data_IF_588792691948
#
_entry.id   IF_588792691948
#
_cell.length_a   1.000
_cell.length_b   1.000
_cell.length_c   1.000
_cell.angle_alpha   90.00
_cell.angle_beta   90.00
_cell.angle_gamma   90.00
#
_symmetry.space_group_name_H-M   'P 1'
#
loop_
_entity.id
_entity.type
_entity.pdbx_description
1 polymer ?
#
# COMPACT_ATOMS: atom_id res chain seq x y z
N UNK A 1 11.69 -16.05 -30.02
CA UNK A 1 10.20 -16.52 -29.88
C UNK A 1 10.14 -18.37 -30.29
N UNK A 2 9.76 -18.82 -31.47
CA UNK A 2 9.88 -19.86 -32.16
C UNK A 2 10.79 -20.59 -31.39
N UNK A 3 11.99 -20.53 -31.24
CA UNK A 3 13.20 -21.09 -31.08
C UNK A 3 12.36 -21.93 -28.98
N UNK A 4 11.98 -20.98 -28.62
CA UNK A 4 11.75 -21.27 -27.39
C UNK A 4 10.73 -22.54 -27.05
N UNK A 5 9.96 -22.25 -28.16
CA UNK A 5 8.61 -23.10 -28.50
C UNK A 5 9.28 -24.63 -28.82
N UNK A 6 10.04 -24.48 -29.91
CA UNK A 6 10.73 -25.78 -30.25
C UNK A 6 11.13 -26.40 -28.72
N UNK A 7 12.21 -25.76 -28.34
CA UNK A 7 12.71 -26.50 -27.31
C UNK A 7 12.18 -26.84 -25.71
N UNK A 8 10.74 -26.25 -25.30
CA UNK A 8 9.72 -26.55 -24.72
C UNK A 8 9.12 -28.09 -25.29
N UNK A 9 8.87 -28.15 -26.75
CA UNK A 9 8.31 -29.19 -26.93
C UNK A 9 9.64 -30.62 -27.12
N UNK A 10 10.41 -30.25 -27.53
CA UNK A 10 11.61 -31.46 -27.21
C UNK A 10 11.54 -31.99 -26.59
N UNK A 11 11.95 -30.86 -24.83
CA UNK A 11 12.45 -31.12 -24.12
C UNK A 11 11.06 -31.58 -23.34
N UNK A 12 10.16 -31.68 -23.26
CA UNK A 12 8.91 -32.47 -23.23
C UNK A 12 8.51 -33.91 -23.44
N UNK A 13 9.27 -33.81 -24.63
CA UNK A 13 10.02 -35.30 -25.54
C UNK A 13 10.25 -36.42 -24.64
N UNK A 14 12.14 -35.52 -24.35
CA UNK A 14 13.03 -36.09 -23.74
C UNK A 14 13.00 -36.07 -22.50
N UNK A 15 12.69 -37.25 -21.70
CA UNK A 15 12.39 -37.96 -19.97
C UNK A 15 13.71 -37.63 -19.94
N UNK A 16 14.97 -36.46 -19.91
CA UNK A 16 16.42 -37.32 -19.49
C UNK A 16 16.92 -35.93 -18.98
N UNK A 17 17.02 -34.57 -19.98
CA UNK A 17 18.24 -34.14 -19.49
C UNK A 17 18.04 -32.17 -19.51
N UNK A 18 18.47 -31.99 -18.88
CA UNK A 18 17.94 -30.58 -17.83
C UNK A 18 17.18 -30.07 -17.07
N UNK A 19 16.66 -30.44 -15.95
CA UNK A 19 15.58 -30.23 -14.84
C UNK A 19 15.14 -28.80 -15.22
N UNK A 20 15.93 -28.30 -15.20
CA UNK A 20 15.62 -26.41 -14.56
C UNK A 20 14.13 -26.03 -15.14
N UNK A 21 13.91 -25.95 -16.31
CA UNK A 21 12.38 -25.37 -16.47
C UNK A 21 11.24 -26.33 -16.72
N UNK A 22 11.61 -27.64 -16.30
CA UNK A 22 10.14 -28.17 -16.15
C UNK A 22 9.97 -28.24 -14.62
N UNK A 23 10.65 -28.02 -14.02
CA UNK A 23 10.08 -27.28 -12.85
C UNK A 23 8.98 -26.74 -12.51
N UNK A 24 9.25 -25.58 -13.46
CA UNK A 24 7.92 -24.48 -13.29
C UNK A 24 6.82 -25.36 -13.24
N UNK A 25 6.46 -26.62 -14.59
CA UNK A 25 5.14 -27.25 -14.17
C UNK A 25 5.03 -27.81 -13.62
N UNK A 26 5.66 -28.51 -12.56
CA UNK A 26 5.77 -28.92 -11.20
C UNK A 26 5.61 -28.07 -10.12
N UNK A 27 6.16 -27.20 -10.30
CA UNK A 27 5.98 -25.81 -9.30
C UNK A 27 4.53 -25.40 -9.20
N UNK A 28 3.83 -24.95 -10.27
CA UNK A 28 2.84 -24.27 -10.54
C UNK A 28 1.46 -25.21 -9.61
N UNK A 29 1.33 -26.06 -9.88
CA UNK A 29 0.25 -27.31 -8.71
C UNK A 29 0.95 -26.86 -7.49
N UNK A 30 2.09 -26.85 -7.08
CA UNK A 30 2.10 -26.56 -5.46
C UNK A 30 2.18 -25.17 -5.27
N UNK A 31 1.99 -24.39 -5.87
CA UNK A 31 1.48 -22.86 -5.89
C UNK A 31 0.40 -22.51 -5.48
N UNK A 32 -0.45 -23.25 -6.76
CA UNK A 32 -1.81 -22.82 -6.79
C UNK A 32 -2.61 -23.82 -5.26
N UNK A 33 -1.95 -24.71 -4.90
CA UNK A 33 -2.72 -25.40 -3.14
C UNK A 33 -2.27 -24.95 -2.51
N UNK A 34 -0.92 -23.69 -2.74
CA UNK A 34 -0.40 -22.76 -1.01
C UNK A 34 -1.57 -21.77 -1.53
N UNK A 35 -1.79 -21.08 -2.29
CA UNK A 35 -2.97 -20.23 -3.26
C UNK A 35 -3.89 -20.56 -2.23
N UNK A 36 -4.70 -22.16 -2.33
CA UNK A 36 -5.89 -21.65 -1.94
C UNK A 36 -6.11 -22.20 -0.76
N UNK A 37 -5.03 -22.82 -0.33
CA UNK A 37 -4.75 -22.60 1.59
C UNK A 37 -4.44 -21.02 2.27
N UNK A 38 -4.28 -20.15 1.17
CA UNK A 38 -3.86 -18.54 2.04
C UNK A 38 -5.56 -18.45 1.97
N UNK A 39 -6.12 -18.53 0.55
CA UNK A 39 -7.34 -18.26 0.23
C UNK A 39 -8.40 -18.72 1.29
N UNK A 40 -8.42 -19.83 2.08
CA UNK A 40 -9.34 -20.48 3.03
C UNK A 40 -8.71 -19.47 3.86
N UNK A 41 -7.43 -19.11 4.76
CA UNK A 41 -7.44 -18.94 5.69
C UNK A 41 -8.11 -17.29 5.53
N UNK A 42 -7.93 -16.65 4.55
CA UNK A 42 -8.28 -15.21 4.43
C UNK A 42 -9.85 -15.13 4.30
N UNK A 43 -10.32 -16.41 4.22
CA UNK A 43 -12.30 -16.01 3.89
C UNK A 43 -12.16 -16.49 5.46
N UNK A 44 -11.60 -17.39 5.97
CA UNK A 44 -12.39 -17.48 7.45
C UNK A 44 -12.09 -16.34 8.38
N UNK A 45 -10.88 -15.49 7.91
CA UNK A 45 -11.32 -13.99 9.11
C UNK A 45 -11.70 -13.33 8.02
N UNK A 46 -12.30 -13.15 7.14
CA UNK A 46 -13.24 -12.90 6.67
C UNK A 46 -14.45 -12.65 7.50
N UNK A 47 -15.08 -13.95 7.57
CA UNK A 47 -16.11 -14.34 7.68
C UNK A 47 -16.33 -13.95 9.35
N UNK A 48 -14.98 -14.03 10.17
CA UNK A 48 -14.80 -13.94 11.73
C UNK A 48 -15.33 -12.52 12.06
N UNK A 49 -14.74 -11.89 10.85
CA UNK A 49 -14.79 -9.95 11.22
C UNK A 49 -15.88 -9.66 11.05
N UNK A 50 -16.42 -10.48 9.68
CA UNK A 50 -18.03 -10.10 9.25
C UNK A 50 -18.89 -9.79 10.42
N UNK A 51 -19.18 -11.45 11.13
CA UNK A 51 -19.50 -11.68 12.01
C UNK A 51 -19.68 -11.27 13.53
N UNK A 52 -18.67 -10.52 14.15
CA UNK A 52 -18.33 -9.65 14.73
C UNK A 52 -18.81 -8.10 14.74
N UNK A 53 -19.03 -7.97 13.00
CA UNK A 53 -19.63 -6.69 13.13
C UNK A 53 -21.09 -6.44 12.56
N UNK A 54 -21.83 -7.89 12.50
CA UNK A 54 -22.91 -8.02 12.40
C UNK A 54 -23.66 -8.05 13.64
N UNK A 55 -22.87 -8.22 14.72
CA UNK A 55 -23.15 -8.54 16.25
C UNK A 55 -23.14 -6.59 16.83
N UNK A 56 -21.61 -6.40 16.39
CA UNK A 56 -21.61 -5.20 17.09
C UNK A 56 -22.44 -3.81 16.72
N UNK A 57 -23.04 -4.07 15.02
CA UNK A 57 -23.80 -3.41 14.94
C UNK A 57 -25.26 -3.71 14.68
N UNK A 58 -25.74 -4.53 15.51
CA UNK A 58 -26.96 -5.06 15.81
C UNK A 58 -27.54 -4.18 16.71
N UNK A 59 -29.07 -3.48 16.59
CA UNK A 59 -29.63 -2.78 17.11
C UNK A 59 -30.18 -2.67 18.73
N UNK A 60 -29.80 -4.08 19.24
CA UNK A 60 -29.46 -4.52 20.35
C UNK A 60 -28.96 -4.36 21.49
N UNK A 61 -27.62 -4.55 20.84
CA UNK A 61 -26.34 -4.42 21.39
C UNK A 61 -26.22 -3.49 22.21
N UNK A 62 -26.91 -2.87 23.23
CA UNK A 62 -26.56 -2.05 24.27
C UNK A 62 -25.38 -2.14 25.21
N UNK A 63 -24.30 -1.64 25.11
CA UNK A 63 -23.34 -1.22 26.40
C UNK A 63 -22.21 -1.93 26.45
N UNK A 64 -21.83 -3.01 26.06
CA UNK A 64 -20.88 -3.78 26.80
C UNK A 64 -19.48 -4.05 26.53
N UNK A 65 -19.55 -3.90 24.84
CA UNK A 65 -17.89 -3.80 24.24
C UNK A 65 -17.20 -2.34 23.99
N UNK A 66 -17.35 -1.32 24.51
CA UNK A 66 -17.02 0.06 23.94
C UNK A 66 -15.80 0.41 23.47
N UNK A 67 -14.87 -0.68 24.21
CA UNK A 67 -13.49 -0.57 23.80
C UNK A 67 -12.71 -1.43 22.34
N UNK A 68 -13.40 -2.27 21.75
CA UNK A 68 -13.68 -2.66 20.39
C UNK A 68 -13.07 -1.40 19.74
N UNK A 69 -11.91 -1.67 18.90
CA UNK A 69 -11.74 -0.16 18.08
C UNK A 69 -12.29 -0.43 16.66
N UNK A 70 -13.53 -0.21 16.53
CA UNK A 70 -14.44 -0.35 15.14
C UNK A 70 -13.90 0.40 14.05
N UNK A 71 -13.53 1.16 13.84
CA UNK A 71 -12.73 1.83 12.86
C UNK A 71 -11.16 1.07 12.13
N UNK A 72 -10.58 0.12 13.06
CA UNK A 72 -9.41 -0.90 13.30
C UNK A 72 -9.86 -2.05 12.37
N UNK A 73 -11.40 -2.79 13.22
CA UNK A 73 -11.76 -3.89 12.86
C UNK A 73 -12.38 -3.63 11.45
N UNK A 74 -13.07 -2.47 10.68
CA UNK A 74 -13.79 -2.18 9.54
C UNK A 74 -12.36 -2.39 8.12
N UNK A 75 -11.27 -1.60 8.74
CA UNK A 75 -10.04 -1.79 7.93
C UNK A 75 -9.51 -2.80 7.52
N UNK A 76 -9.49 -3.78 8.83
CA UNK A 76 -8.91 -5.20 8.69
C UNK A 76 -9.83 -5.88 8.04
N UNK A 77 -11.44 -5.85 8.02
CA UNK A 77 -12.06 -6.69 7.24
C UNK A 77 -11.80 -6.16 5.89
N UNK A 78 -11.49 -4.53 5.41
CA UNK A 78 -11.69 -4.13 3.98
C UNK A 78 -10.14 -4.96 3.54
N UNK A 79 -9.60 -4.86 4.14
CA UNK A 79 -8.10 -5.31 3.80
C UNK A 79 -8.12 -7.00 3.43
N UNK A 80 -8.79 -7.52 4.48
CA UNK A 80 -8.82 -8.96 4.25
C UNK A 80 -9.88 -9.11 3.07
N UNK A 81 -10.95 -8.42 2.67
CA UNK A 81 -11.74 -8.95 1.43
C UNK A 81 -10.87 -8.67 0.10
N UNK A 82 -10.24 -7.13 0.10
CA UNK A 82 -9.32 -7.45 -1.02
C UNK A 82 -8.11 -8.06 -1.03
N UNK A 83 -7.64 -8.81 -0.09
CA UNK A 83 -6.43 -9.75 -0.24
C UNK A 83 -7.39 -10.86 -0.85
N UNK A 84 -8.40 -11.61 -0.65
CA UNK A 84 -9.31 -12.63 -0.79
C UNK A 84 -9.98 -12.17 -2.54
N UNK A 85 -10.42 -11.16 -2.79
CA UNK A 85 -10.38 -10.82 -4.19
C UNK A 85 -9.30 -11.09 -4.96
N UNK A 86 -8.02 -10.52 -5.00
CA UNK A 86 -6.22 -10.28 -5.09
C UNK A 86 -6.15 -11.77 -5.32
N UNK A 87 -6.60 -12.98 -4.62
CA UNK A 87 -5.61 -14.29 -4.62
C UNK A 87 -6.85 -14.93 -5.31
N UNK A 88 -8.11 -14.77 -5.32
CA UNK A 88 -8.60 -15.25 -6.54
C UNK A 88 -8.38 -14.80 -8.34
N UNK A 89 -8.12 -13.58 -8.12
CA UNK A 89 -7.46 -13.41 -9.57
C UNK A 89 -6.54 -14.09 -9.85
N UNK A 90 -5.64 -13.79 -8.97
CA UNK A 90 -4.40 -14.54 -9.36
C UNK A 90 -4.61 -16.08 -9.12
N UNK A 91 -5.25 -16.70 -8.84
CA UNK A 91 -5.15 -18.29 -8.59
C UNK A 91 -6.20 -18.70 -10.17
N UNK A 92 -7.12 -17.21 -10.62
CA UNK A 92 -8.23 -17.84 -11.84
C UNK A 92 -6.80 -17.46 -13.26
N UNK A 93 -6.06 -16.76 -13.04
CA UNK A 93 -5.11 -16.32 -14.15
C UNK A 93 -3.87 -17.19 -14.56
N UNK A 94 -3.49 -17.78 -13.26
CA UNK A 94 -2.53 -19.02 -12.75
C UNK A 94 -3.04 -19.87 -13.73
N UNK A 95 -4.68 -20.72 -13.39
CA UNK A 95 -4.89 -21.89 -13.90
C UNK A 95 -5.12 -21.72 -15.24
N UNK A 96 -6.13 -20.45 -15.26
CA UNK A 96 -5.99 -20.00 -17.11
C UNK A 96 -4.41 -20.21 -18.52
N UNK A 97 -3.63 -19.67 -17.59
CA UNK A 97 -2.14 -20.06 -18.48
C UNK A 97 -1.62 -21.05 -18.67
N UNK A 98 -1.48 -22.13 -17.18
CA UNK A 98 -1.48 -23.39 -16.90
C UNK A 98 -2.85 -24.63 -18.30
N UNK A 99 -3.72 -24.02 -18.24
CA UNK A 99 -4.82 -24.75 -19.45
C UNK A 99 -4.57 -24.35 -20.22
N UNK A 100 -4.62 -23.22 -20.91
CA UNK A 100 -4.19 -23.09 -22.02
C UNK A 100 -2.91 -23.84 -22.72
N UNK A 101 -1.85 -23.73 -22.08
CA UNK A 101 -0.24 -24.27 -22.51
C UNK A 101 -0.28 -25.11 -22.07
N UNK A 102 -1.05 -26.33 -21.22
CA UNK A 102 -1.38 -27.83 -21.35
C UNK A 102 -2.16 -28.13 -22.82
N UNK A 103 -3.11 -27.30 -23.23
CA UNK A 103 -4.28 -27.47 -24.50
C UNK A 103 -3.07 -27.41 -26.11
N UNK A 104 -2.39 -26.22 -25.52
CA UNK A 104 -1.40 -26.17 -26.64
C UNK A 104 -0.68 -27.11 -26.76
N UNK A 105 -0.08 -27.99 -25.81
CA UNK A 105 1.49 -28.76 -25.80
C UNK A 105 0.49 -30.05 -26.02
N UNK A 106 -0.77 -30.63 -25.97
CA UNK A 106 -1.54 -31.75 -26.25
C UNK A 106 -1.70 -31.32 -27.90
N UNK A 107 -2.19 -30.45 -28.54
CA UNK A 107 -2.54 -30.14 -30.28
C UNK A 107 -0.98 -30.19 -30.97
N UNK A 108 -0.14 -29.71 -30.30
CA UNK A 108 1.22 -29.71 -30.49
C UNK A 108 1.56 -31.41 -30.98
N UNK A 109 1.43 -32.32 -29.84
CA UNK A 109 1.88 -33.52 -29.80
C UNK A 109 1.21 -34.18 -30.79
N UNK A 110 -0.13 -33.86 -30.96
CA UNK A 110 -1.07 -34.85 -31.63
C UNK A 110 -0.58 -34.51 -33.21
N UNK A 111 -0.43 -33.23 -33.54
CA UNK A 111 -0.24 -32.42 -35.15
C UNK A 111 1.23 -32.82 -35.55
N UNK A 112 2.31 -33.32 -34.59
CA UNK A 112 3.63 -33.67 -34.89
C UNK A 112 3.76 -35.18 -34.81
N UNK A 113 2.98 -35.87 -33.86
CA UNK A 113 3.46 -37.56 -33.80
C UNK A 113 2.62 -37.86 -35.13
N UNK A 114 1.95 -37.81 -35.60
CA UNK A 114 0.51 -38.22 -36.54
C UNK A 114 1.24 -38.01 -37.86
N UNK A 115 2.62 -37.37 -38.24
CA UNK A 115 2.89 -37.04 -39.47
C UNK A 115 4.76 -37.58 -39.67
N UNK A 116 5.28 -37.72 -40.68
CA UNK A 116 7.26 -37.66 -40.97
C UNK A 116 7.29 -36.55 -40.97
N UNK A 117 6.73 -35.61 -41.74
CA UNK A 117 6.72 -34.33 -42.53
C UNK A 117 5.79 -33.41 -41.76
N UNK A 118 6.12 -32.22 -41.27
CA UNK A 118 4.35 -31.34 -41.26
C UNK A 118 4.68 -30.08 -41.52
N UNK A 119 4.19 -29.31 -42.26
CA UNK A 119 4.46 -27.88 -42.70
C UNK A 119 4.85 -26.90 -41.73
N UNK A 120 5.84 -26.27 -42.00
CA UNK A 120 6.49 -25.14 -41.72
C UNK A 120 5.68 -23.90 -40.74
N UNK A 121 4.31 -23.67 -42.21
CA UNK A 121 3.34 -22.83 -41.78
C UNK A 121 2.07 -23.84 -40.92
N UNK A 122 1.96 -24.28 -40.37
CA UNK A 122 0.81 -25.13 -39.28
C UNK A 122 1.77 -24.94 -37.70
N UNK A 123 2.57 -25.29 -38.11
CA UNK A 123 3.63 -25.78 -36.85
C UNK A 123 4.34 -24.38 -36.14
N UNK A 124 4.90 -23.55 -37.03
CA UNK A 124 5.24 -22.45 -36.49
C UNK A 124 4.61 -21.35 -35.67
N UNK A 125 3.10 -21.14 -35.76
CA UNK A 125 2.41 -20.35 -35.47
C UNK A 125 2.23 -20.89 -33.69
N UNK A 126 2.01 -22.62 -33.68
CA UNK A 126 2.13 -22.79 -32.43
C UNK A 126 3.35 -23.21 -31.90
N UNK A 127 4.11 -23.38 -32.48
CA UNK A 127 5.44 -23.06 -31.40
C UNK A 127 5.83 -21.58 -30.69
N UNK A 128 5.13 -20.46 -31.69
CA UNK A 128 5.48 -18.94 -31.40
C UNK A 128 4.07 -19.22 -30.19
N UNK A 129 2.80 -19.13 -30.35
CA UNK A 129 1.96 -19.61 -29.16
C UNK A 129 2.59 -20.17 -27.79
N UNK A 130 2.75 -21.33 -27.79
CA UNK A 130 3.51 -21.85 -26.92
C UNK A 130 4.49 -20.86 -26.27
N UNK A 131 5.35 -20.80 -26.68
CA UNK A 131 6.33 -19.48 -26.45
C UNK A 131 5.60 -18.60 -25.50
N UNK A 132 4.99 -18.18 -26.17
CA UNK A 132 4.46 -16.76 -25.43
C UNK A 132 3.56 -17.22 -24.21
N UNK A 133 3.16 -18.08 -23.96
CA UNK A 133 2.50 -18.53 -22.75
C UNK A 133 3.11 -19.32 -21.67
N UNK A 134 4.51 -19.81 -22.28
CA UNK A 134 5.65 -19.63 -21.41
C UNK A 134 5.92 -18.63 -20.53
N UNK A 135 6.79 -17.35 -21.37
CA UNK A 135 6.98 -15.99 -21.01
C UNK A 135 5.55 -15.42 -19.55
N UNK A 136 4.26 -15.69 -20.25
CA UNK A 136 3.69 -15.21 -19.41
C UNK A 136 3.49 -15.90 -18.29
N UNK A 137 3.72 -17.67 -18.05
CA UNK A 137 4.26 -18.42 -17.05
C UNK A 137 5.56 -17.71 -16.19
N UNK A 138 5.92 -17.40 -16.70
CA UNK A 138 7.48 -16.95 -15.99
C UNK A 138 7.39 -15.86 -15.60
N UNK A 139 6.93 -14.79 -16.73
CA UNK A 139 6.40 -13.74 -15.56
C UNK A 139 5.72 -13.72 -14.41
N UNK A 140 4.67 -14.78 -14.61
CA UNK A 140 3.45 -14.82 -13.44
C UNK A 140 4.07 -15.67 -12.19
N UNK A 141 4.82 -16.53 -12.20
CA UNK A 141 6.30 -17.45 -11.33
C UNK A 141 7.11 -15.73 -10.88
N UNK A 142 8.15 -14.93 -11.56
CA UNK A 142 8.47 -14.16 -10.72
C UNK A 142 7.97 -12.74 -10.33
N UNK A 143 6.56 -12.71 -10.50
CA UNK A 143 5.46 -11.71 -9.75
C UNK A 143 5.16 -12.33 -8.40
N UNK A 144 4.59 -13.77 -8.29
CA UNK A 144 4.47 -14.54 -7.25
C UNK A 144 5.75 -14.47 -6.20
N UNK A 145 6.67 -14.71 -7.15
CA UNK A 145 8.18 -14.67 -6.24
C UNK A 145 8.11 -13.60 -5.54
N UNK A 146 8.13 -12.52 -6.20
CA UNK A 146 8.06 -11.10 -5.55
C UNK A 146 7.21 -11.03 -4.12
N UNK A 147 5.99 -11.29 -4.67
CA UNK A 147 5.15 -11.09 -3.60
C UNK A 147 5.04 -12.06 -2.60
N UNK A 148 5.60 -13.36 -2.23
CA UNK A 148 6.03 -14.03 -1.51
C UNK A 148 6.71 -13.38 -0.58
N UNK A 149 7.86 -12.81 -0.90
CA UNK A 149 9.37 -11.89 -0.06
C UNK A 149 8.65 -11.11 0.40
N UNK A 150 7.85 -10.46 -0.25
CA UNK A 150 6.53 -9.18 0.34
C UNK A 150 6.29 -9.74 1.70
N UNK A 151 5.77 -10.85 1.50
CA UNK A 151 4.79 -11.69 2.60
C UNK A 151 5.86 -11.93 3.76
N UNK A 152 6.84 -12.75 3.32
CA UNK A 152 7.79 -12.89 4.39
C UNK A 152 8.97 -11.56 4.91
N UNK A 153 8.82 -10.57 4.38
CA UNK A 153 9.61 -9.65 5.11
C UNK A 153 8.20 -8.88 5.68
N UNK A 154 7.41 -8.62 5.49
CA UNK A 154 5.79 -8.39 5.73
C UNK A 154 5.99 -9.10 7.35
N UNK A 155 5.77 -10.29 7.68
CA UNK A 155 5.73 -11.49 8.33
C UNK A 155 5.82 -10.77 9.91
N UNK A 156 6.77 -10.28 10.18
CA UNK A 156 7.21 -9.36 11.39
C UNK A 156 6.26 -8.26 11.97
N UNK A 157 5.87 -7.69 11.02
CA UNK A 157 5.13 -6.75 11.56
C UNK A 157 3.35 -7.22 11.29
N UNK A 158 3.27 -8.11 11.09
CA UNK A 158 1.89 -8.61 11.41
C UNK A 158 1.46 -9.68 12.74
N UNK A 159 3.12 -10.09 13.00
CA UNK A 159 2.85 -10.36 14.67
C UNK A 159 2.60 -9.20 15.76
N UNK A 160 2.63 -8.06 15.17
CA UNK A 160 2.26 -6.91 16.07
C UNK A 160 0.78 -6.07 15.83
N UNK A 161 0.28 -6.74 15.05
CA UNK A 161 -1.04 -6.34 14.66
C UNK A 161 -1.94 -7.59 15.07
N UNK A 162 -1.18 -8.81 15.43
CA UNK A 162 -2.06 -10.13 16.17
C UNK A 162 -1.86 -9.63 17.73
N UNK A 163 -1.63 -8.86 18.00
CA UNK A 163 -1.62 -8.05 19.47
C UNK A 163 -2.94 -7.43 19.50
N UNK A 164 -3.80 -6.73 18.23
CA UNK A 164 -4.70 -5.94 18.88
C UNK A 164 -6.06 -7.27 18.72
N UNK A 165 -5.97 -7.90 17.47
CA UNK A 165 -7.07 -8.73 17.46
C UNK A 165 -6.52 -9.71 17.41
N UNK A 166 -6.31 -10.57 18.58
CA UNK A 166 -6.09 -11.82 19.24
C UNK A 166 -7.16 -12.67 19.08
N UNK A 167 -7.00 -13.96 18.52
CA UNK A 167 -7.86 -15.07 17.77
C UNK A 167 -8.33 -15.42 19.16
N UNK A 168 -8.02 -15.38 20.46
CA UNK A 168 -8.99 -15.48 21.65
C UNK A 168 -9.78 -14.42 21.47
N UNK A 169 -9.66 -13.06 21.57
CA UNK A 169 -10.36 -11.99 21.66
C UNK A 169 -11.67 -11.18 20.41
N UNK A 170 -10.92 -12.42 19.53
CA UNK A 170 -12.05 -12.68 18.50
C UNK A 170 -13.62 -13.28 19.24
N UNK A 171 -12.48 -14.50 19.20
CA UNK A 171 -13.62 -15.90 19.60
C UNK A 171 -14.23 -15.31 21.06
N UNK A 172 -13.40 -14.25 22.42
CA UNK A 172 -14.43 -14.03 23.06
C UNK A 172 -15.54 -12.98 22.99
N UNK A 173 -15.10 -12.09 21.42
CA UNK A 173 -16.30 -11.16 20.69
C UNK A 173 -17.58 -12.43 20.32
N UNK A 174 -17.29 -13.85 19.84
CA UNK A 174 -18.16 -14.23 19.08
C UNK A 174 -18.94 -15.45 20.23
N UNK A 175 -18.53 -15.54 21.49
CA UNK A 175 -19.22 -16.41 21.68
C UNK A 175 -20.75 -17.04 22.52
N UNK A 176 -21.19 -15.89 21.45
CA UNK A 176 -22.93 -16.61 21.25
C UNK A 176 -23.66 -16.59 19.80
N UNK A 177 -22.57 -16.43 19.29
CA UNK A 177 -22.52 -15.74 17.22
C UNK A 177 -21.85 -17.09 16.58
N UNK A 178 -22.56 -17.75 15.93
CA UNK A 178 -21.84 -18.83 14.53
C UNK A 178 -21.55 -17.60 13.68
N UNK A 179 -20.28 -18.45 13.69
CA UNK A 179 -19.74 -17.77 12.48
C UNK A 179 -19.52 -18.07 11.17
N UNK A 180 -20.74 -17.25 10.21
CA UNK A 180 -21.41 -17.39 8.75
C UNK A 180 -21.04 -17.65 7.68
N UNK A 181 -20.53 -18.65 6.70
CA UNK A 181 -20.15 -18.53 5.66
C UNK A 181 -21.04 -17.10 4.81
N UNK A 182 -20.45 -16.81 3.86
CA UNK A 182 -21.27 -16.09 2.67
C UNK A 182 -21.91 -16.65 2.13
N UNK A 183 -21.77 -17.81 1.96
CA UNK A 183 -22.76 -18.72 1.55
C UNK A 183 -23.97 -19.32 2.28
N UNK A 184 -23.80 -19.39 3.27
CA UNK A 184 -25.00 -19.78 4.73
C UNK A 184 -25.49 -18.00 4.82
N UNK A 185 -24.83 -17.25 4.80
CA UNK A 185 -25.77 -15.93 4.82
C UNK A 185 -26.86 -15.51 3.60
N UNK A 186 -26.19 -16.25 2.24
CA UNK A 186 -27.43 -16.30 1.11
C UNK A 186 -28.31 -17.13 1.00
N UNK A 187 -28.30 -18.11 1.47
CA UNK A 187 -28.77 -19.47 2.04
C UNK A 187 -30.21 -18.63 3.17
N UNK A 188 -29.60 -18.52 4.36
CA UNK A 188 -30.93 -18.35 5.05
C UNK A 188 -31.93 -16.81 4.31
N UNK A 189 -31.38 -15.76 3.32
CA UNK A 189 -32.29 -14.81 2.97
C UNK A 189 -32.96 -15.27 1.88
N UNK A 190 -32.91 -16.36 1.26
CA UNK A 190 -33.44 -17.22 0.22
C UNK A 190 -34.72 -17.50 0.41
N UNK A 191 -35.29 -17.89 1.57
CA UNK A 191 -37.06 -17.34 1.57
C UNK A 191 -37.78 -16.55 1.58
N UNK A 192 -36.87 -15.42 1.85
CA UNK A 192 -37.66 -13.66 1.18
C UNK A 192 -37.65 -12.96 0.37
N UNK A 193 -38.57 -13.88 -0.42
CA UNK A 193 -38.74 -13.24 -2.31
C UNK A 193 -39.75 -11.97 -2.16
N UNK A 194 -39.28 -11.21 -3.21
CA UNK A 194 -39.90 -9.77 -3.52
C UNK A 194 -40.94 -10.32 -4.73
N UNK A 195 -42.22 -10.01 -4.21
CA UNK A 195 -43.39 -10.20 -5.45
C UNK A 195 -43.19 -9.00 -6.10
N UNK A 196 -43.53 -9.27 -7.24
CA UNK A 196 -42.98 -8.42 -8.33
C UNK A 196 -44.61 -7.60 -8.18
N UNK A 197 -45.65 -7.89 -7.64
CA UNK A 197 -46.82 -7.00 -7.64
C UNK A 197 -46.92 -6.32 -6.57
N UNK A 198 -45.84 -6.52 -5.67
CA UNK A 198 -46.00 -5.25 -4.02
C UNK A 198 -45.35 -3.70 -4.98
N UNK A 199 -44.47 -3.91 -5.88
CA UNK A 199 -43.96 -3.19 -6.60
C UNK A 199 -42.99 -2.59 -7.72
N UNK A 200 -44.38 -2.64 -8.29
CA UNK A 200 -44.99 -1.95 -9.55
C UNK A 200 -44.02 -0.68 -10.14
N UNK A 201 -43.05 -0.10 -9.43
CA UNK A 201 -42.38 1.34 -9.81
C UNK A 201 -41.19 1.08 -10.14
N UNK A 202 -40.67 -0.09 -9.53
CA UNK A 202 -39.07 -0.79 -10.41
C UNK A 202 -39.47 -1.64 -11.27
N UNK A 203 -38.12 -2.28 -12.21
CA UNK A 203 -37.71 -3.47 -12.83
C UNK A 203 -36.94 -4.38 -12.19
N UNK A 204 -37.84 -5.21 -11.48
CA UNK A 204 -36.84 -6.68 -10.62
C UNK A 204 -37.16 -7.95 -11.83
N UNK A 205 -35.85 -8.49 -11.34
CA UNK A 205 -35.14 -9.55 -12.18
C UNK A 205 -35.45 -10.76 -11.46
N UNK A 206 -35.96 -11.78 -11.50
CA UNK A 206 -35.97 -13.03 -11.09
C UNK A 206 -35.33 -14.15 -11.82
N UNK A 207 -35.52 -15.02 -10.73
CA UNK A 207 -34.45 -16.10 -11.36
C UNK A 207 -35.01 -16.81 -12.67
N UNK A 208 -36.37 -17.14 -12.60
CA UNK A 208 -37.41 -17.25 -13.41
C UNK A 208 -37.63 -16.76 -15.13
N UNK A 209 -37.64 -15.82 -14.77
CA UNK A 209 -37.75 -14.46 -15.83
C UNK A 209 -36.63 -14.14 -16.78
N UNK A 210 -35.66 -14.17 -16.25
CA UNK A 210 -34.07 -14.05 -16.83
C UNK A 210 -33.38 -15.28 -17.21
N UNK A 211 -33.11 -15.13 -18.48
CA UNK A 211 -32.10 -16.21 -19.78
C UNK A 211 -30.46 -15.23 -19.10
N UNK A 212 -29.56 -16.58 -18.37
CA UNK A 212 -28.19 -16.81 -17.70
C UNK A 212 -28.29 -15.46 -16.40
N UNK A 213 -29.12 -15.68 -15.29
CA UNK A 213 -29.35 -15.44 -14.56
C UNK A 213 -28.24 -15.38 -13.83
N UNK A 214 -27.15 -16.42 -13.78
CA UNK A 214 -25.95 -16.26 -12.96
C UNK A 214 -25.13 -15.62 -13.47
N UNK A 215 -24.81 -15.13 -14.63
CA UNK A 215 -24.09 -14.31 -15.00
C UNK A 215 -24.08 -12.55 -15.43
N UNK A 216 -25.23 -12.27 -14.36
CA UNK A 216 -25.33 -10.98 -14.81
C UNK A 216 -24.73 -10.11 -14.05
N UNK A 217 -23.98 -8.98 -14.26
CA UNK A 217 -23.20 -8.22 -14.18
C UNK A 217 -23.85 -7.40 -12.72
N UNK A 218 -23.40 -7.46 -11.42
CA UNK A 218 -24.05 -6.91 -10.23
C UNK A 218 -23.45 -5.61 -10.23
N UNK A 219 -24.18 -4.61 -9.96
CA UNK A 219 -22.92 -3.86 -9.26
C UNK A 219 -22.69 -4.03 -7.65
N UNK A 220 -21.37 -2.92 -6.84
CA UNK A 220 -21.07 -3.35 -6.14
C UNK A 220 -20.54 -4.59 -5.74
N UNK A 221 -19.78 -5.53 -7.17
CA UNK A 221 -19.56 -6.90 -6.58
C UNK A 221 -20.38 -7.81 -6.40
N UNK A 222 -21.89 -7.69 -6.03
CA UNK A 222 -22.60 -8.52 -5.61
C UNK A 222 -22.59 -7.77 -4.02
N UNK A 223 -22.45 -6.79 -3.71
CA UNK A 223 -23.16 -6.81 -1.91
C UNK A 223 -23.74 -5.55 -1.96
N UNK A 224 -24.81 -6.00 -0.58
CA UNK A 224 -25.95 -5.19 -0.55
C UNK A 224 -25.79 -3.77 0.06
N UNK A 225 -25.54 -2.96 -1.52
CA UNK A 225 -25.81 -1.58 -1.17
C UNK A 225 -26.50 -0.84 0.40
N UNK A 226 -27.41 -1.31 0.00
CA UNK A 226 -28.51 -0.76 2.00
C UNK A 226 -27.49 -1.11 2.90
N UNK A 227 -26.76 -2.38 3.20
CA UNK A 227 -26.04 -3.40 4.47
C UNK A 227 -24.76 -1.84 4.26
N UNK A 228 -24.00 -1.16 3.39
CA UNK A 228 -22.80 -0.41 3.78
C UNK A 228 -23.83 0.93 4.19
N UNK A 229 -24.44 1.41 3.70
CA UNK A 229 -25.24 2.48 4.02
C UNK A 229 -25.64 2.55 5.98
N UNK A 230 -26.71 1.16 5.81
CA UNK A 230 -27.14 1.58 7.25
C UNK A 230 -26.48 1.08 8.56
N UNK A 231 -25.40 0.13 7.97
CA UNK A 231 -24.77 -0.62 8.99
C UNK A 231 -23.39 0.12 9.00
N UNK A 232 -22.88 1.42 8.91
CA UNK A 232 -21.60 2.03 8.78
C UNK A 232 -20.80 0.99 8.03
N UNK A 233 -20.73 0.76 6.43
CA UNK A 233 -19.56 0.27 5.53
C UNK A 233 -19.89 -1.04 6.23
N UNK A 234 -20.58 -1.95 6.55
CA UNK A 234 -20.17 -3.29 6.61
C UNK A 234 -20.68 -3.93 4.83
N UNK A 235 -19.95 -5.25 4.78
CA UNK A 235 -20.46 -5.54 3.75
C UNK A 235 -20.82 -7.00 3.75
N UNK A 236 -22.06 -7.00 3.29
CA UNK A 236 -22.74 -8.11 3.13
C UNK A 236 -23.13 -8.57 1.79
N UNK A 237 -23.05 -10.03 1.52
CA UNK A 237 -23.23 -10.45 0.46
C UNK A 237 -24.62 -10.37 0.19
N UNK A 238 -24.84 -9.79 -0.87
CA UNK A 238 -26.10 -9.64 -1.35
C UNK A 238 -26.85 -10.92 -2.28
N UNK A 239 -28.27 -11.53 -1.54
CA UNK A 239 -28.63 -13.05 -2.21
C UNK A 239 -29.34 -12.32 -3.38
N UNK A 240 -28.79 -13.16 -5.09
CA UNK A 240 -29.75 -12.58 -6.55
C UNK A 240 -31.17 -12.91 -6.26
N UNK A 241 -31.46 -14.36 -5.70
CA UNK A 241 -32.59 -15.08 -5.32
C UNK A 241 -33.82 -14.36 -4.84
N UNK A 242 -33.37 -13.69 -4.09
CA UNK A 242 -34.69 -12.16 -3.60
C UNK A 242 -35.20 -11.52 -4.16
N UNK A 243 -34.59 -11.27 -5.87
CA UNK A 243 -34.40 -10.36 -6.54
C UNK A 243 -33.70 -9.40 -7.20
N UNK A 244 -33.36 -9.39 -8.12
CA UNK A 244 -32.37 -8.43 -8.39
C UNK A 244 -33.15 -6.80 -8.81
N UNK A 245 -32.46 -5.81 -8.92
CA UNK A 245 -33.44 -4.16 -8.51
C UNK A 245 -33.15 -3.83 -9.34
N UNK A 246 -33.14 -3.71 -10.94
CA UNK A 246 -32.70 -2.83 -11.94
C UNK A 246 -33.08 -1.55 -12.00
N UNK A 247 -32.10 -0.43 -11.79
CA UNK A 247 -31.97 1.00 -11.98
C UNK A 247 -30.59 1.66 -12.29
N UNK A 248 -31.39 2.26 -13.67
CA UNK A 248 -30.23 3.20 -14.31
C UNK A 248 -29.34 2.66 -15.22
N UNK A 249 -30.17 1.13 -15.21
CA UNK A 249 -29.09 0.07 -16.22
C UNK A 249 -27.97 -0.32 -15.35
N UNK A 250 -28.05 -0.06 -14.11
CA UNK A 250 -27.26 -1.24 -13.20
C UNK A 250 -28.01 -1.82 -12.06
N UNK A 251 -27.27 -3.20 -11.95
CA UNK A 251 -28.17 -3.70 -11.09
C UNK A 251 -27.77 -4.37 -9.92
N UNK A 252 -28.83 -4.36 -8.93
CA UNK A 252 -28.33 -4.19 -7.29
C UNK A 252 -29.27 -5.83 -6.50
N UNK A 253 -27.93 -6.08 -5.71
CA UNK A 253 -28.42 -6.90 -5.16
C UNK A 253 -28.50 -6.93 -3.26
N UNK A 254 -29.41 -7.52 -3.01
CA UNK A 254 -29.90 -7.22 -1.27
C UNK A 254 -29.41 -8.58 -0.56
N UNK A 255 -29.47 -8.08 1.19
CA UNK A 255 -29.01 -9.25 1.47
C UNK A 255 -30.56 -9.50 2.44
N UNK A 256 -31.52 -8.85 2.13
CA UNK A 256 -32.71 -9.37 2.76
C UNK A 256 -33.85 -8.75 2.10
N UNK A 257 -35.30 -9.13 2.47
CA UNK A 257 -36.39 -8.52 1.31
C UNK A 257 -36.45 -7.50 2.25
N UNK A 258 -36.30 -6.72 3.22
CA UNK A 258 -36.44 -5.45 3.71
C UNK A 258 -35.40 -4.26 3.61
N UNK A 259 -34.16 -4.79 3.40
CA UNK A 259 -33.26 -3.91 2.49
C UNK A 259 -33.84 -3.86 1.12
N UNK A 260 -34.18 -4.74 0.41
CA UNK A 260 -34.41 -4.32 -0.63
C UNK A 260 -35.84 -3.70 -1.01
N UNK A 261 -36.90 -3.59 -0.07
CA UNK A 261 -37.86 -2.65 -0.07
C UNK A 261 -37.38 -1.36 0.32
N UNK A 262 -36.71 -1.44 1.62
CA UNK A 262 -36.36 0.18 1.78
C UNK A 262 -35.60 0.67 0.62
N UNK A 263 -34.56 0.11 0.25
CA UNK A 263 -33.57 0.30 -0.72
C UNK A 263 -34.68 1.10 -2.24
N UNK A 264 -35.03 0.66 -2.80
CA UNK A 264 -36.10 0.50 -3.82
C UNK A 264 -37.14 2.14 -3.69
N UNK A 265 -37.26 2.40 -1.77
CA UNK A 265 -38.39 3.28 -1.94
C UNK A 265 -37.41 4.53 -2.01
N UNK A 266 -36.11 4.83 -1.97
CA UNK A 266 -35.14 5.90 -2.16
C UNK A 266 -34.17 5.35 -2.56
N UNK A 267 -33.73 4.83 -3.95
CA UNK A 267 -32.66 3.94 -4.76
C UNK A 267 -31.15 5.28 -4.70
N UNK A 268 -31.85 6.55 -5.30
CA UNK A 268 -30.80 7.71 -5.45
C UNK A 268 -30.00 8.75 -4.47
N UNK A 269 -30.60 8.19 -3.26
CA UNK A 269 -30.59 8.70 -2.20
C UNK A 269 -28.99 7.39 -1.67
N UNK A 270 -29.46 5.98 -1.59
CA UNK A 270 -28.69 5.47 -1.71
C UNK A 270 -27.20 5.56 -1.57
N UNK A 271 -27.39 5.52 -3.24
CA UNK A 271 -26.82 5.36 -4.40
C UNK A 271 -25.48 6.37 -3.50
N UNK A 272 -26.29 7.67 -3.87
CA UNK A 272 -25.48 8.80 -3.70
C UNK A 272 -24.38 8.55 -1.68
N UNK A 273 -25.28 7.92 -1.01
CA UNK A 273 -24.42 7.95 0.59
C UNK A 273 -23.46 6.52 0.07
N UNK A 274 -23.44 5.50 -0.07
CA UNK A 274 -22.50 4.67 -1.10
C UNK A 274 -21.17 4.99 -1.05
N UNK A 275 -21.69 6.19 -2.17
CA UNK A 275 -20.23 7.24 -2.80
C UNK A 275 -19.61 7.95 -1.77
N UNK A 276 -20.61 8.45 -1.03
CA UNK A 276 -19.70 9.34 0.38
C UNK A 276 -19.34 8.51 1.35
N UNK A 277 -19.61 7.21 1.47
CA UNK A 277 -18.96 6.52 2.46
C UNK A 277 -17.43 5.96 1.79
N UNK A 278 -17.84 5.70 0.64
CA UNK A 278 -16.50 5.30 -0.21
C UNK A 278 -15.50 6.44 -0.54
N UNK A 279 -15.65 7.82 -0.05
CA UNK A 279 -14.98 8.72 -0.22
C UNK A 279 -14.58 8.72 1.24
N UNK A 280 -14.87 7.80 1.82
CA UNK A 280 -14.26 8.17 3.72
C UNK A 280 -13.23 6.87 3.77
N UNK A 281 -13.69 5.83 3.58
CA UNK A 281 -12.80 4.79 3.46
C UNK A 281 -12.78 4.48 1.87
N UNK A 282 -11.56 4.77 1.03
CA UNK A 282 -10.90 4.67 -0.30
C UNK A 282 -10.85 2.82 -0.54
N UNK A 283 -10.45 2.35 0.44
CA UNK A 283 -10.88 0.79 0.18
C UNK A 283 -11.93 0.24 0.17
N UNK A 284 -13.22 1.03 -0.19
CA UNK A 284 -14.73 0.54 -0.96
C UNK A 284 -14.06 0.71 -1.83
N UNK A 285 -14.01 1.77 -2.98
CA UNK A 285 -14.16 2.08 -4.31
C UNK A 285 -13.21 0.61 -5.00
N UNK A 286 -12.05 0.20 -4.69
CA UNK A 286 -11.93 -1.29 -5.23
C UNK A 286 -12.88 -2.23 -4.94
N UNK A 287 -13.44 -2.74 -3.86
CA UNK A 287 -14.19 -3.87 -3.18
C UNK A 287 -15.29 -3.79 -4.34
N UNK A 288 -16.22 -2.55 -3.94
CA UNK A 288 -17.21 -2.21 -4.99
C UNK A 288 -17.19 -1.74 -6.46
N UNK A 289 -16.25 -1.93 -6.68
CA UNK A 289 -16.24 -1.06 -8.38
C UNK A 289 -16.25 -0.06 -8.69
N UNK A 290 -16.16 0.81 -8.15
CA UNK A 290 -16.90 2.26 -7.68
C UNK A 290 -16.12 3.40 -9.07
N UNK A 291 -15.21 2.54 -9.56
CA UNK A 291 -13.85 3.75 -10.21
C UNK A 291 -14.54 3.99 -11.56
N UNK A 292 -15.59 3.97 -12.20
CA UNK A 292 -16.47 4.35 -12.95
C UNK A 292 -17.27 5.46 -12.41
N UNK A 293 -17.46 5.92 -11.19
CA UNK A 293 -18.26 6.86 -10.50
C UNK A 293 -17.34 7.74 -10.08
N UNK A 294 -15.86 7.88 -9.67
CA UNK A 294 -14.85 8.21 -9.44
C UNK A 294 -14.06 8.83 -10.49
N UNK A 295 -14.19 8.34 -11.43
CA UNK A 295 -13.55 9.03 -12.83
C UNK A 295 -13.04 10.38 -12.96
N UNK A 296 -13.14 11.16 -12.04
CA UNK A 296 -12.51 12.19 -11.95
C UNK A 296 -11.76 12.49 -10.81
N UNK A 297 -11.60 11.45 -9.95
CA UNK A 297 -10.34 11.42 -8.97
C UNK A 297 -9.29 10.87 -9.93
N UNK A 298 -9.41 9.56 -10.53
CA UNK A 298 -8.42 8.82 -11.24
C UNK A 298 -8.19 9.87 -11.86
N UNK A 299 -6.64 9.42 -12.28
CA UNK A 299 -5.60 10.56 -12.45
C UNK A 299 -5.60 10.63 -14.21
N UNK A 300 -6.76 9.48 -14.72
CA UNK A 300 -6.83 9.67 -15.88
C UNK A 300 -8.46 9.37 -16.42
N UNK A 301 -8.94 9.74 -17.33
CA UNK A 301 -10.46 10.78 -17.55
C UNK A 301 -10.37 9.47 -18.77
N UNK A 302 -9.54 8.85 -19.36
CA UNK A 302 -10.30 8.44 -20.94
C UNK A 302 -10.12 6.84 -20.35
N UNK A 303 -11.20 6.30 -19.64
CA UNK A 303 -11.30 4.81 -20.02
C UNK A 303 -12.70 4.75 -20.65
N UNK A 304 -13.25 4.19 -21.36
CA UNK A 304 -14.35 3.77 -22.35
C UNK A 304 -14.99 2.65 -21.47
N UNK A 305 -16.31 2.35 -21.29
CA UNK A 305 -16.67 1.70 -20.74
C UNK A 305 -16.86 -0.01 -20.83
N UNK A 306 -16.27 -0.87 -20.38
CA UNK A 306 -15.90 -2.17 -20.66
C UNK A 306 -14.24 -2.78 -20.67
N UNK A 307 -13.42 -1.92 -21.04
CA UNK A 307 -11.75 -2.30 -20.91
C UNK A 307 -11.59 -2.75 -19.01
N UNK A 308 -11.59 -4.29 -18.81
CA UNK A 308 -11.03 -4.47 -17.55
C UNK A 308 -9.86 -4.07 -17.31
N UNK A 309 -8.95 -3.69 -16.20
CA UNK A 309 -7.69 -3.10 -15.67
C UNK A 309 -6.69 -4.03 -16.49
N UNK A 310 -6.32 -3.87 -17.50
CA UNK A 310 -5.07 -4.11 -18.08
C UNK A 310 -4.54 -3.02 -18.15
N UNK A 311 -3.19 -2.77 -17.62
CA UNK A 311 -2.63 -1.74 -17.11
C UNK A 311 -2.09 -1.50 -18.70
N UNK A 312 -2.84 0.15 -18.72
CA UNK A 312 -2.01 0.41 -19.84
C UNK A 312 -0.69 0.74 -20.28
N UNK A 313 0.16 0.51 -21.50
CA UNK A 313 1.42 0.76 -21.20
C UNK A 313 2.02 2.30 -20.79
N UNK A 314 2.69 2.33 -19.88
CA UNK A 314 3.50 3.58 -19.47
C UNK A 314 3.75 4.16 -20.60
N UNK A 315 2.83 5.23 -21.27
CA UNK A 315 3.20 6.28 -22.23
C UNK A 315 4.10 7.42 -21.97
N UNK A 316 5.39 7.73 -22.18
CA UNK A 316 6.71 8.29 -21.84
C UNK A 316 5.81 10.20 -22.43
N UNK A 317 5.15 10.92 -21.56
CA UNK A 317 5.10 11.85 -22.03
C UNK A 317 6.16 12.83 -21.46
N UNK A 318 6.75 13.39 -22.54
CA UNK A 318 7.13 14.73 -22.22
C UNK A 318 6.89 15.85 -21.50
N UNK A 319 6.73 16.45 -20.12
CA UNK A 319 6.45 17.16 -19.75
C UNK A 319 7.38 18.58 -19.30
N UNK A 320 6.86 19.72 -19.90
CA UNK A 320 8.06 20.92 -20.02
C UNK A 320 7.56 21.68 -18.80
N UNK A 321 7.84 21.56 -17.95
CA UNK A 321 7.99 22.87 -16.39
C UNK A 321 8.72 23.52 -16.95
N UNK A 322 8.22 24.94 -17.51
CA UNK A 322 8.61 26.42 -17.61
C UNK A 322 8.86 26.82 -16.20
N UNK A 323 9.81 26.83 -15.62
CA UNK A 323 10.12 27.55 -14.40
C UNK A 323 10.26 29.42 -14.93
N UNK A 324 10.09 29.74 -14.02
CA UNK A 324 9.81 31.10 -13.97
C UNK A 324 10.50 32.14 -13.67
N UNK A 325 11.42 32.33 -15.03
CA UNK A 325 12.73 33.17 -14.82
C UNK A 325 12.85 34.34 -13.48
N UNK A 326 11.49 34.62 -13.04
CA UNK A 326 11.85 35.36 -11.68
C UNK A 326 10.42 34.97 -10.95
N UNK A 327 10.35 34.23 -10.11
CA UNK A 327 9.78 34.21 -9.34
C UNK A 327 9.42 35.40 -8.27
N UNK A 328 8.34 35.49 -7.98
CA UNK A 328 7.87 37.11 -7.29
C UNK A 328 7.36 36.18 -5.90
N UNK A 329 8.70 36.50 -4.85
CA UNK A 329 8.34 35.79 -3.58
C UNK A 329 7.38 36.82 -2.81
N UNK A 330 6.46 35.91 -2.86
CA UNK A 330 4.89 36.63 -2.05
C UNK A 330 5.24 36.96 -0.31
N UNK A 331 6.09 36.15 -0.34
CA UNK A 331 6.42 36.13 1.54
C UNK A 331 7.76 36.39 1.98
N UNK A 332 8.48 37.24 1.21
CA UNK A 332 9.71 37.41 1.76
C UNK A 332 9.73 38.33 3.44
N UNK A 333 10.54 37.62 4.53
CA UNK A 333 10.54 37.89 6.02
C UNK A 333 11.26 38.55 5.96
N UNK A 334 11.14 39.99 6.10
CA UNK A 334 12.13 40.86 6.74
C UNK A 334 13.44 40.81 8.00
N UNK A 335 12.57 39.62 8.78
CA UNK A 335 13.61 39.32 10.20
C UNK A 335 13.99 37.70 9.83
N UNK A 336 14.34 37.78 8.84
CA UNK A 336 14.63 35.93 8.29
C UNK A 336 16.15 36.86 8.43
N UNK A 337 17.27 35.65 9.27
CA UNK A 337 18.30 35.65 8.86
C UNK A 337 18.77 34.03 8.91
N UNK A 338 19.46 33.75 7.75
CA UNK A 338 19.98 32.90 7.56
C UNK A 338 21.69 32.31 8.40
N UNK A 339 21.62 33.16 8.69
CA UNK A 339 23.29 33.27 9.70
C UNK A 339 22.96 32.44 11.37
N UNK A 340 23.01 31.42 11.69
CA UNK A 340 22.99 31.01 12.95
C UNK A 340 23.93 31.91 13.32
N UNK A 341 24.77 32.35 13.64
CA UNK A 341 25.39 33.26 14.76
C UNK A 341 24.94 34.56 14.91
N UNK A 342 24.18 35.40 13.93
CA UNK A 342 23.65 36.42 13.82
C UNK A 342 22.09 36.31 15.13
N UNK A 343 21.84 35.05 14.85
CA UNK A 343 20.40 34.77 15.69
C UNK A 343 20.94 34.64 16.86
N UNK A 344 21.96 34.19 17.28
CA UNK A 344 22.43 33.60 18.65
C UNK A 344 22.87 34.84 19.23
N UNK A 345 23.20 36.50 18.56
CA UNK A 345 23.79 37.59 18.60
C UNK A 345 22.84 38.19 19.16
N UNK A 346 21.79 38.35 18.42
CA UNK A 346 20.27 38.96 18.34
C UNK A 346 19.66 38.18 19.50
N UNK A 347 19.48 37.09 20.62
CA UNK A 347 18.87 36.19 21.26
C UNK A 347 19.41 37.04 22.38
N UNK A 348 21.11 36.85 22.18
CA UNK A 348 21.62 37.01 23.36
C UNK A 348 21.31 39.07 23.76
N UNK A 349 21.49 39.41 23.00
CA UNK A 349 20.89 41.21 23.04
C UNK A 349 19.53 41.03 23.15
N UNK A 350 18.67 40.63 22.92
CA UNK A 350 17.40 40.44 23.66
C UNK A 350 17.30 40.25 25.45
N UNK A 351 18.17 38.94 25.78
CA UNK A 351 18.26 38.73 26.38
C UNK A 351 19.08 39.61 27.67
N UNK A 352 19.80 40.26 27.31
CA UNK A 352 20.41 41.79 28.02
C UNK A 352 19.90 42.76 28.18
N UNK A 353 18.81 43.00 27.34
CA UNK A 353 17.54 44.43 27.15
C UNK A 353 17.14 43.66 28.51
N UNK A 354 16.44 42.27 28.39
CA UNK A 354 15.47 41.74 29.39
C UNK A 354 16.52 42.17 31.31
N UNK A 355 17.60 42.09 30.87
CA UNK A 355 18.19 41.88 32.44
C UNK A 355 18.85 43.35 32.55
N UNK A 356 18.76 43.97 31.62
CA UNK A 356 18.49 45.66 32.04
C UNK A 356 17.71 46.83 32.61
N UNK A 357 17.56 46.95 33.83
CA UNK A 357 16.75 47.71 34.52
C UNK A 357 17.04 49.10 33.66
N UNK A 358 16.03 49.57 33.56
CA UNK A 358 16.02 51.45 33.06
C UNK A 358 16.00 51.68 34.10
N UNK A 359 17.24 52.54 34.61
CA UNK A 359 16.91 53.49 35.60
C UNK A 359 16.67 55.11 35.32
N UNK A 360 16.40 55.40 34.25
CA UNK A 360 15.54 56.30 33.80
C UNK A 360 15.16 56.61 32.58
N UNK A 361 13.76 56.77 32.52
CA UNK A 361 13.51 56.57 31.23
C UNK A 361 12.86 58.22 30.70
N UNK A 362 13.36 58.91 29.72
CA UNK A 362 12.86 60.07 29.08
C UNK A 362 11.47 59.97 28.81
N UNK A 363 10.81 60.31 29.12
CA UNK A 363 9.04 60.36 28.77
C UNK A 363 8.95 62.09 27.74
N UNK A 364 8.04 62.21 26.90
CA UNK A 364 7.75 63.08 25.54
C UNK A 364 7.83 64.63 26.88
N UNK A 365 7.46 64.55 28.10
CA UNK A 365 7.36 66.03 29.01
C UNK A 365 9.03 65.92 29.75
N UNK A 366 9.94 65.33 29.68
CA UNK A 366 10.77 64.87 29.67
C UNK A 366 12.03 65.78 28.90
N UNK A 367 11.49 65.71 27.70
CA UNK A 367 12.51 65.91 26.26
C UNK A 367 13.30 67.42 26.38
N UNK A 368 12.83 68.23 27.34
CA UNK A 368 13.59 69.89 27.19
C UNK A 368 14.23 70.43 28.23
N UNK A 369 14.62 68.90 29.39
CA UNK A 369 15.25 69.40 30.36
C UNK A 369 16.67 69.66 30.16
N UNK A 370 17.05 71.20 30.32
CA UNK A 370 18.65 71.53 30.39
C UNK A 370 19.27 70.97 31.34
N UNK A 371 19.77 70.07 31.60
CA UNK A 371 21.06 69.76 32.56
C UNK A 371 23.05 70.48 31.89
N UNK A 372 22.80 71.62 33.13
CA UNK A 372 24.20 72.19 32.97
C UNK A 372 25.06 71.58 33.61
N UNK A 373 25.64 70.49 33.10
CA UNK A 373 26.83 69.85 33.84
C UNK A 373 28.28 70.18 32.88
N UNK A 374 28.92 71.71 33.38
CA UNK A 374 30.21 71.78 33.10
C UNK A 374 31.35 70.20 34.08
N UNK A 375 31.69 69.71 33.03
CA UNK A 375 32.60 68.57 33.34
C UNK A 375 34.21 69.65 33.07
N UNK A 376 34.68 69.14 33.36
CA UNK A 376 36.47 70.01 33.76
C UNK A 376 37.03 68.35 33.34
N UNK A 377 37.85 68.53 32.22
CA UNK A 377 38.54 67.21 31.96
C UNK A 377 40.01 67.59 31.94
N UNK A 378 40.86 66.83 32.74
CA UNK A 378 41.81 66.87 33.10
C UNK A 378 42.93 65.98 32.37
N UNK A 379 44.00 66.11 31.21
CA UNK A 379 44.52 65.10 30.97
C UNK A 379 45.44 64.30 31.30
N UNK A 380 44.60 62.80 30.89
CA UNK A 380 45.33 61.42 32.01
C UNK A 380 46.64 61.20 30.64
N UNK A 381 47.65 60.72 31.33
CA UNK A 381 48.58 59.75 30.69
C UNK A 381 48.20 58.35 30.39
N UNK A 382 47.91 58.15 29.38
CA UNK A 382 47.79 56.96 28.53
C UNK A 382 49.52 56.30 28.19
N UNK A 383 49.57 54.86 28.76
CA UNK A 383 50.79 54.31 28.38
C UNK A 383 50.42 53.40 27.87
N UNK A 384 50.78 53.18 26.52
CA UNK A 384 50.59 51.60 25.37
C UNK A 384 51.68 51.14 25.44
N UNK A 385 51.13 49.51 25.36
CA UNK A 385 52.32 48.65 26.06
C UNK A 385 52.20 47.89 24.64
N UNK A 386 53.50 47.52 23.76
CA UNK A 386 53.06 46.83 22.19
C UNK A 386 53.08 45.45 22.87
N UNK A 387 52.53 44.34 22.18
CA UNK A 387 52.51 43.36 22.23
C UNK A 387 53.95 42.57 22.14
N UNK A 388 54.96 41.71 22.83
CA UNK A 388 55.66 40.88 22.28
C UNK A 388 55.32 39.55 22.42
N UNK A 389 55.76 38.50 21.26
CA UNK A 389 55.48 37.10 20.85
C UNK A 389 56.79 36.61 21.57
N UNK A 390 56.80 35.22 22.12
CA UNK A 390 57.84 34.54 22.71
C UNK A 390 57.43 33.09 22.33
N UNK A 391 58.19 32.00 22.09
CA UNK A 391 58.00 31.06 21.65
C UNK A 391 58.75 29.63 22.82
N UNK A 392 58.82 28.27 22.93
CA UNK A 392 59.63 27.64 23.20
C UNK A 392 59.26 26.81 22.98
N UNK A 393 61.07 26.10 22.28
CA UNK A 393 61.25 24.51 21.71
C UNK A 393 61.18 23.63 22.59
N UNK A 394 60.55 22.41 22.70
CA UNK A 394 60.77 21.45 23.52
C UNK A 394 61.69 20.16 23.01
N UNK A 395 62.51 19.61 23.88
CA UNK A 395 63.34 18.74 23.28
C UNK A 395 63.26 17.64 22.60
N UNK A 396 62.90 17.21 21.30
CA UNK A 396 62.46 16.22 20.57
C UNK A 396 63.39 14.72 20.70
N UNK A 397 62.59 14.27 21.37
CA UNK A 397 63.03 12.60 21.57
C UNK A 397 63.52 11.70 20.35
N UNK A 398 64.74 11.62 20.06
CA UNK A 398 65.22 10.34 18.85
C UNK A 398 66.13 9.73 19.88
N UNK A 399 65.54 7.95 19.69
CA UNK A 399 66.04 7.03 19.86
C UNK A 399 66.33 6.19 18.90
N UNK A 400 67.98 5.68 19.19
CA UNK A 400 68.11 4.66 18.11
C UNK A 400 68.77 3.50 18.82
N UNK A 401 67.67 2.10 17.93
CA UNK A 401 67.95 0.52 17.98
C UNK A 401 68.78 -0.38 17.19
N UNK A 402 69.09 -0.55 17.73
CA UNK A 402 70.36 -1.63 16.97
C UNK A 402 69.90 -3.44 17.75
N UNK A 403 70.47 -3.86 16.69
CA UNK A 403 70.55 -5.22 16.88
C UNK A 403 69.16 -6.19 15.98
N UNK A 404 68.51 -5.39 15.60
CA UNK A 404 67.44 -6.01 15.35
C UNK A 404 66.99 -7.02 13.72
N UNK A 405 68.39 -6.81 13.02
CA UNK A 405 68.71 -7.61 11.64
C UNK A 405 69.63 -9.06 11.71
N UNK A 406 68.79 -10.23 11.63
CA UNK A 406 69.62 -11.61 11.06
C UNK A 406 70.07 -12.45 12.14
N UNK A 407 70.29 -12.03 13.65
CA UNK A 407 70.17 -13.52 14.73
C UNK A 407 69.12 -13.64 15.85
N UNK A 408 68.98 -14.99 15.80
CA UNK A 408 67.47 -15.01 16.81
C UNK A 408 67.60 -14.67 17.95
N UNK A 409 69.52 -14.73 19.00
CA UNK A 409 68.86 -14.44 20.35
C UNK A 409 70.13 -13.19 20.33
N UNK A 410 69.65 -12.43 19.38
CA UNK A 410 70.35 -10.37 19.59
C UNK A 410 69.57 -9.89 20.52
N UNK A 411 70.47 -9.54 21.67
CA UNK A 411 69.72 -8.14 22.38
C UNK A 411 69.27 -7.47 21.99
N UNK A 412 68.21 -6.76 21.77
CA UNK A 412 68.34 -5.33 21.39
C UNK A 412 68.72 -3.93 22.32
N UNK A 413 69.32 -3.45 21.77
CA UNK A 413 70.16 -1.87 22.92
C UNK A 413 69.25 -0.95 22.14
N UNK A 414 68.42 -0.41 22.96
CA UNK A 414 68.00 1.06 23.11
C UNK A 414 68.62 1.98 23.75
N UNK A 415 69.28 3.24 22.61
CA UNK A 415 69.97 4.23 23.10
C UNK A 415 68.89 5.67 22.92
N UNK A 416 69.07 6.37 24.15
CA UNK A 416 68.35 7.42 23.25
C UNK A 416 69.18 8.75 23.35
N UNK A 417 69.23 9.53 22.48
CA UNK A 417 69.89 10.68 21.84
C UNK A 417 69.32 11.69 21.54
N UNK A 418 68.37 12.23 22.42
CA UNK A 418 67.53 13.02 22.24
C UNK A 418 68.59 14.39 23.03
N UNK A 419 68.89 15.07 22.02
CA UNK A 419 69.46 16.42 22.29
C UNK A 419 68.94 17.94 23.66
N UNK A 420 69.13 18.12 24.78
CA UNK A 420 69.03 19.18 25.36
C UNK A 420 68.92 20.08 23.91
N UNK A 421 67.94 21.59 24.48
CA UNK A 421 67.69 22.66 23.89
C UNK A 421 68.62 23.63 23.75
N UNK A 422 69.65 23.60 24.54
CA UNK A 422 70.62 24.42 25.00
C UNK A 422 71.78 24.33 24.17
N UNK A 423 71.97 23.86 23.57
CA UNK A 423 73.28 23.39 22.50
C UNK A 423 73.95 23.78 21.38
#
# INVERSE_FOLDING_TARGET
MTITGIRLFNKAGKKGEQETDLALTEALPAISTSLENELKVSQSLAWRYTAVLEKLTHPDCRSAERDVPMVLLKQALYNVRQHEGFLRMLLVRTQQLVAEFSSNMKLLKETVKSKAAVPTATVFPLFKALSKLWSGLQDEAELLNILNNISINLQPFIASQAKIFSEAHLDGLLESSEVKTDEQRMIESSGERIDPGEMKSHDWLLPETTASFNELPLQYNGVCGYTVVTRDGLLLPGNPYIGVLKHKEKLYVFSSKDAAVKFASSPEEFIEEVAEKAKLSPELIQLLKLHQQFSCVSAYPEMQPGESLLVKPITKCESGTQTDIHPLETNMDKSYEWNEWELRRKAIKLADLLSKVTHSTQTDLSHMRRENTTQTWLPKNAVCQSKRDGESSVPKPQTYLTGLRGQRDGHVVKTNLTRPVDD
#
